data_IF_625595412759
#
_entry.id   IF_625595412759
#
_cell.length_a   1.000
_cell.length_b   1.000
_cell.length_c   1.000
_cell.angle_alpha   90.00
_cell.angle_beta   90.00
_cell.angle_gamma   90.00
#
_symmetry.space_group_name_H-M   'P 1'
#
loop_
_entity.id
_entity.type
_entity.pdbx_description
1 polymer ?
#
# COMPACT_ATOMS: atom_id res chain seq x y z
N UNK A 1 17.12 -9.76 1.81
CA UNK A 1 17.01 -8.46 0.65
C UNK A 1 16.57 -7.22 0.90
N UNK A 2 15.55 -6.72 1.67
CA UNK A 2 14.94 -5.83 1.95
C UNK A 2 16.25 -5.02 3.04
N UNK A 3 16.50 -5.80 3.85
CA UNK A 3 17.26 -5.01 4.84
C UNK A 3 18.78 -4.13 4.14
N UNK A 4 18.78 -5.03 3.35
CA UNK A 4 20.35 -4.44 2.78
C UNK A 4 19.60 -3.70 1.10
N UNK A 5 18.43 -3.58 0.84
CA UNK A 5 17.98 -2.60 0.13
C UNK A 5 17.90 -1.17 0.65
N UNK A 6 17.05 -1.07 1.85
CA UNK A 6 17.10 0.15 2.57
C UNK A 6 17.72 0.63 3.82
N UNK A 7 19.10 -0.29 4.15
CA UNK A 7 20.14 -0.28 4.89
C UNK A 7 20.62 1.43 4.91
N UNK A 8 20.58 1.80 5.83
CA UNK A 8 21.03 3.69 5.88
C UNK A 8 22.32 2.98 7.22
N UNK A 9 23.87 3.44 7.41
CA UNK A 9 24.76 3.91 7.60
C UNK A 9 24.58 4.80 8.90
N UNK A 10 23.90 6.28 8.82
CA UNK A 10 23.38 7.06 9.57
C UNK A 10 22.39 6.50 10.91
N UNK A 11 21.69 5.31 10.44
CA UNK A 11 20.65 5.13 11.41
C UNK A 11 21.45 4.26 12.37
N UNK A 12 22.66 3.06 11.49
CA UNK A 12 23.28 2.63 12.01
C UNK A 12 24.47 2.61 13.21
N UNK A 13 24.62 3.98 12.86
CA UNK A 13 25.89 4.66 13.30
C UNK A 13 24.74 5.71 14.69
N UNK A 14 23.62 5.94 14.96
CA UNK A 14 22.68 6.58 15.75
C UNK A 14 22.27 4.95 16.93
N UNK A 15 22.18 4.05 16.07
CA UNK A 15 22.16 2.71 17.24
C UNK A 15 23.46 2.23 18.14
N UNK A 16 24.51 2.81 17.26
CA UNK A 16 26.42 2.28 17.83
C UNK A 16 26.01 3.43 18.87
N UNK A 17 25.19 4.68 18.84
CA UNK A 17 25.55 5.51 19.82
C UNK A 17 24.21 5.91 20.86
N UNK A 18 23.56 5.00 21.31
CA UNK A 18 22.57 4.89 22.38
C UNK A 18 21.39 5.46 21.62
N UNK A 19 21.23 5.62 20.49
CA UNK A 19 20.27 5.60 20.01
C UNK A 19 19.96 7.43 19.85
N UNK A 20 21.37 8.11 20.01
CA UNK A 20 21.32 9.62 19.87
C UNK A 20 22.25 9.79 18.96
N UNK A 21 21.89 10.90 18.27
CA UNK A 21 22.56 11.82 17.49
C UNK A 21 23.10 13.47 17.85
N UNK A 22 23.86 13.38 18.82
CA UNK A 22 24.55 14.92 18.83
C UNK A 22 24.96 15.87 18.01
N UNK A 23 24.28 16.97 17.64
CA UNK A 23 24.97 18.12 16.73
C UNK A 23 25.13 19.09 17.46
N UNK A 24 25.31 19.12 18.88
CA UNK A 24 25.89 20.28 19.63
C UNK A 24 24.29 21.19 19.57
N UNK A 25 24.03 22.15 18.63
CA UNK A 25 22.06 22.61 19.39
C UNK A 25 21.43 21.69 19.39
N UNK A 26 21.65 20.50 18.67
CA UNK A 26 20.33 20.00 18.65
C UNK A 26 21.24 18.27 18.26
N UNK A 27 19.80 17.71 19.49
CA UNK A 27 20.32 16.24 19.80
C UNK A 27 18.99 15.72 19.11
N UNK A 28 19.31 14.32 18.32
CA UNK A 28 18.00 13.76 17.39
C UNK A 28 18.22 12.29 17.89
N UNK A 29 17.02 12.27 19.12
CA UNK A 29 16.63 10.67 19.44
C UNK A 29 15.51 9.71 18.61
N UNK A 30 16.37 9.04 18.65
CA UNK A 30 15.74 8.20 17.71
C UNK A 30 15.03 6.48 19.06
N UNK A 31 13.58 6.24 18.36
CA UNK A 31 13.05 5.03 19.31
C UNK A 31 14.00 3.98 19.33
N UNK A 32 13.88 3.10 20.06
CA UNK A 32 14.38 2.28 20.79
C UNK A 32 13.71 0.84 19.65
N UNK A 33 12.39 1.03 19.19
CA UNK A 33 11.96 0.24 18.10
C UNK A 33 11.34 1.36 17.05
N UNK A 34 11.84 1.15 15.35
CA UNK A 34 11.18 1.85 14.87
C UNK A 34 11.41 1.36 13.35
N UNK A 35 10.73 1.19 12.42
CA UNK A 35 11.23 0.70 10.96
C UNK A 35 9.53 0.40 10.17
N UNK A 36 9.89 -0.50 9.20
CA UNK A 36 8.65 -1.25 8.52
C UNK A 36 7.94 -2.63 9.52
N UNK A 37 6.23 -2.14 9.73
CA UNK A 37 5.86 -2.93 10.32
C UNK A 37 5.60 -4.22 9.72
N UNK A 38 5.22 -5.32 10.02
CA UNK A 38 5.44 -6.55 9.09
C UNK A 38 4.31 -6.43 8.37
N UNK A 39 3.50 -5.88 8.02
CA UNK A 39 2.56 -5.56 6.65
C UNK A 39 3.33 -5.19 5.54
N UNK A 40 3.67 -3.96 6.27
CA UNK A 40 4.43 -3.51 5.07
C UNK A 40 5.49 -4.08 4.54
N UNK A 41 6.44 -4.53 5.40
CA UNK A 41 7.71 -5.61 5.03
C UNK A 41 7.60 -7.21 4.13
N UNK A 42 6.05 -7.41 4.39
CA UNK A 42 5.70 -7.88 3.58
C UNK A 42 5.48 -7.97 2.54
N UNK A 43 4.64 -6.92 2.14
CA UNK A 43 4.26 -6.42 0.82
C UNK A 43 5.39 -5.89 0.22
N UNK A 44 6.35 -5.36 0.63
CA UNK A 44 8.11 -4.94 -0.23
C UNK A 44 8.69 -6.55 -0.23
N UNK A 45 8.72 -7.13 0.45
CA UNK A 45 9.04 -8.60 0.22
C UNK A 45 8.08 -9.57 -0.98
N UNK A 46 7.01 -9.22 -0.99
CA UNK A 46 6.51 -10.35 -2.46
C UNK A 46 6.46 -9.13 -3.38
N UNK A 47 6.59 -7.46 -3.65
CA UNK A 47 6.97 -7.06 -4.62
C UNK A 47 8.39 -7.96 -5.12
N UNK A 48 9.71 -7.80 -4.07
CA UNK A 48 10.68 -8.34 -4.87
C UNK A 48 10.73 -9.86 -5.50
N UNK A 49 9.89 -10.35 -5.05
CA UNK A 49 9.53 -11.79 -5.27
C UNK A 49 8.68 -11.74 -6.45
N UNK A 50 7.85 -11.39 -6.83
CA UNK A 50 6.81 -11.17 -8.18
C UNK A 50 7.68 -10.85 -9.00
N UNK A 51 8.83 -9.72 -9.08
CA UNK A 51 9.84 -9.36 -10.18
C UNK A 51 10.79 -10.28 -10.29
N UNK A 52 11.63 -11.35 -9.21
CA UNK A 52 12.07 -12.87 -9.90
C UNK A 52 11.52 -13.53 -10.44
N UNK A 53 9.68 -13.72 -10.12
CA UNK A 53 9.47 -14.86 -10.36
C UNK A 53 8.38 -15.01 -11.89
N UNK A 54 8.55 -13.56 -11.85
CA UNK A 54 7.99 -13.30 -13.77
C UNK A 54 9.39 -12.00 -13.82
N UNK A 55 10.25 -12.27 -14.57
CA UNK A 55 11.35 -11.79 -15.19
C UNK A 55 11.11 -10.87 -16.16
N UNK A 56 9.95 -11.76 -17.64
CA UNK A 56 9.69 -10.76 -18.48
C UNK A 56 8.44 -10.24 -18.76
N UNK A 57 7.46 -10.63 -17.64
CA UNK A 57 6.15 -9.83 -17.09
C UNK A 57 6.18 -8.19 -16.75
N UNK A 58 5.02 -7.55 -17.85
CA UNK A 58 5.18 -6.56 -17.44
C UNK A 58 4.43 -6.36 -15.86
N UNK A 59 4.89 -6.04 -15.01
CA UNK A 59 4.76 -5.41 -13.85
C UNK A 59 4.09 -4.56 -13.12
N UNK A 60 2.55 -4.28 -12.79
CA UNK A 60 1.76 -3.36 -12.73
C UNK A 60 1.63 -3.07 -10.84
N UNK A 61 1.77 -2.18 -10.43
CA UNK A 61 0.79 -1.63 -9.30
C UNK A 61 -0.61 -0.94 -9.50
N UNK A 62 -1.34 -1.28 -8.72
CA UNK A 62 -2.42 -0.35 -9.15
C UNK A 62 -2.32 1.32 -8.48
N UNK A 63 -1.78 1.27 -6.97
CA UNK A 63 -1.05 2.29 -6.56
C UNK A 63 0.30 2.30 -6.06
N UNK A 64 0.62 3.10 -5.11
CA UNK A 64 2.08 2.95 -4.42
C UNK A 64 1.47 1.71 -3.47
N UNK A 65 2.80 1.48 -3.67
CA UNK A 65 2.36 -0.43 -2.72
C UNK A 65 2.70 0.13 -0.80
N UNK A 66 3.14 1.28 -0.60
CA UNK A 66 3.04 1.71 0.63
C UNK A 66 3.88 3.28 0.68
N UNK A 67 3.44 4.20 1.26
CA UNK A 67 3.92 5.95 1.41
C UNK A 67 4.62 5.92 1.84
N UNK A 68 6.38 5.44 1.03
CA UNK A 68 7.30 5.65 1.46
C UNK A 68 8.45 5.65 -0.27
N UNK A 69 8.73 6.87 -0.35
CA UNK A 69 9.23 7.46 -1.97
C UNK A 69 10.23 6.36 -1.76
N UNK A 70 10.86 6.09 -1.07
CA UNK A 70 12.55 5.19 -1.67
C UNK A 70 11.90 4.28 -1.69
N UNK A 71 10.70 3.10 -1.58
CA UNK A 71 9.99 2.02 -2.16
C UNK A 71 10.04 1.92 -3.30
N UNK A 72 9.08 2.96 -3.67
CA UNK A 72 8.34 3.53 -4.31
C UNK A 72 9.37 3.36 -6.04
N UNK A 73 10.33 4.44 -5.09
CA UNK A 73 11.61 4.64 -6.51
C UNK A 73 11.98 3.30 -6.55
N UNK A 74 12.70 2.19 -5.82
CA UNK A 74 13.36 1.15 -6.13
C UNK A 74 12.18 -0.15 -7.04
N UNK A 75 11.14 -0.01 -6.98
CA UNK A 75 10.24 -0.81 -7.22
C UNK A 75 10.00 -0.08 -8.92
N UNK A 76 10.15 1.46 -9.04
CA UNK A 76 10.20 1.77 -10.66
C UNK A 76 11.50 0.76 -11.51
N UNK A 77 12.58 1.21 -10.32
CA UNK A 77 14.03 0.69 -10.96
C UNK A 77 14.09 -0.47 -11.35
N UNK A 78 12.90 -1.55 -10.82
CA UNK A 78 12.66 -2.98 -10.99
C UNK A 78 11.78 -3.23 -12.01
N UNK A 79 11.21 -2.23 -12.89
CA UNK A 79 10.27 -2.01 -13.55
C UNK A 79 9.15 -2.27 -13.22
N UNK A 80 8.90 -1.81 -12.55
CA UNK A 80 7.25 -1.67 -11.84
C UNK A 80 6.36 -0.07 -12.49
N UNK A 81 5.64 -1.02 -13.35
CA UNK A 81 4.54 0.55 -13.63
C UNK A 81 3.12 1.20 -12.61
N UNK A 82 2.84 2.05 -13.01
CA UNK A 82 1.70 2.05 -12.33
C UNK A 82 0.19 2.64 -12.85
N UNK A 83 -0.71 2.45 -12.42
CA UNK A 83 -2.19 2.67 -12.63
C UNK A 83 -2.31 4.31 -11.87
N UNK A 84 -2.15 4.13 -10.92
CA UNK A 84 -2.65 5.55 -10.23
C UNK A 84 -1.62 6.02 -9.18
N UNK A 85 -1.94 7.27 -8.27
CA UNK A 85 -0.87 8.06 -7.43
C UNK A 85 -0.26 8.35 -7.99
N UNK A 86 0.67 9.17 -7.71
CA UNK A 86 2.02 9.93 -7.45
C UNK A 86 2.64 9.53 -8.63
N UNK A 87 3.07 8.06 -9.30
CA UNK A 87 3.64 7.40 -10.08
C UNK A 87 3.23 6.99 -11.33
N UNK A 88 1.79 6.97 -11.28
CA UNK A 88 1.17 7.20 -12.65
C UNK A 88 1.77 7.63 -13.49
N UNK A 89 1.72 6.29 -14.86
CA UNK A 89 2.10 6.99 -16.04
C UNK A 89 1.89 6.80 -17.45
N UNK A 90 0.61 6.94 -17.24
CA UNK A 90 -0.95 6.99 -18.29
C UNK A 90 -1.15 5.65 -18.36
N UNK A 91 -0.37 4.44 -18.00
CA UNK A 91 -1.48 3.25 -17.90
C UNK A 91 -2.75 2.91 -17.57
N UNK A 92 -3.83 2.40 -18.32
CA UNK A 92 -4.53 1.95 -17.51
C UNK A 92 -5.42 0.74 -17.50
N UNK A 93 -6.43 0.65 -16.74
CA UNK A 93 -7.08 -1.04 -16.77
C UNK A 93 -7.29 -1.46 -18.04
N UNK A 94 -7.54 -1.17 -19.29
CA UNK A 94 -7.81 -1.20 -20.71
C UNK A 94 -6.77 -1.63 -21.23
N UNK A 95 -5.32 -1.25 -20.62
CA UNK A 95 -4.05 -1.98 -21.48
C UNK A 95 -3.77 -3.31 -20.93
N UNK A 96 -4.55 -3.49 -19.91
CA UNK A 96 -4.24 -4.67 -19.14
C UNK A 96 -4.73 -6.13 -20.01
N UNK A 97 -3.79 -6.89 -19.83
CA UNK A 97 -4.09 -8.65 -20.47
C UNK A 97 -3.46 -9.64 -19.21
N UNK A 98 -4.13 -10.93 -19.80
CA UNK A 98 -3.33 -11.85 -19.27
C UNK A 98 -2.11 -12.12 -18.83
N UNK A 99 -1.07 -11.57 -19.71
CA UNK A 99 0.18 -12.04 -19.70
C UNK A 99 0.58 -10.60 -18.62
N UNK A 100 0.10 -9.94 -18.10
CA UNK A 100 0.67 -8.67 -17.31
C UNK A 100 0.26 -9.05 -16.02
N UNK A 101 1.04 -8.85 -14.83
CA UNK A 101 0.95 -9.31 -13.40
C UNK A 101 0.89 -7.94 -12.40
N UNK A 102 -0.43 -7.28 -11.61
CA UNK A 102 -0.58 -6.59 -11.35
C UNK A 102 -1.12 -7.28 -9.81
N UNK A 103 0.01 -6.42 -9.03
CA UNK A 103 0.40 -6.33 -7.57
C UNK A 103 -0.51 -5.61 -6.41
N UNK A 104 -1.58 -5.82 -5.91
CA UNK A 104 -2.39 -4.82 -4.97
C UNK A 104 -1.32 -4.68 -4.07
N UNK A 105 -1.59 -3.38 -3.65
CA UNK A 105 -0.84 -2.62 -2.58
C UNK A 105 -0.62 -2.92 -1.42
N UNK A 106 -0.76 -2.85 0.08
CA UNK A 106 -0.68 -3.12 1.27
C UNK A 106 -2.39 -2.63 1.93
N UNK A 107 -2.33 -1.67 1.50
CA UNK A 107 -3.64 -0.62 1.50
C UNK A 107 -4.71 -0.95 0.70
N UNK A 108 -4.88 -2.08 0.33
CA UNK A 108 -5.82 -2.65 -1.15
C UNK A 108 -6.04 -1.60 -1.87
N UNK A 109 -6.91 -2.25 -2.51
CA UNK A 109 -7.95 -1.57 -3.33
C UNK A 109 -9.41 -2.16 -3.50
N UNK A 110 -10.36 -0.65 -4.12
CA UNK A 110 -11.81 -0.91 -4.14
C UNK A 110 -12.15 -2.04 -5.11
N UNK A 111 -13.41 -2.47 -4.97
CA UNK A 111 -13.91 -3.59 -5.06
C UNK A 111 -14.22 -3.63 -6.79
N UNK A 112 -14.82 -2.36 -7.22
CA UNK A 112 -14.83 -2.12 -8.49
C UNK A 112 -13.47 -1.89 -9.56
N UNK A 113 -12.13 -1.94 -9.17
CA UNK A 113 -10.89 -2.20 -9.56
C UNK A 113 -10.98 -3.60 -9.28
N UNK A 114 -11.05 -4.16 -8.42
CA UNK A 114 -10.36 -5.77 -8.43
C UNK A 114 -11.45 -6.38 -9.57
N UNK A 115 -13.01 -6.32 -10.05
CA UNK A 115 -13.24 -6.59 -10.75
C UNK A 115 -13.15 -6.45 -12.23
N UNK A 116 -12.78 -5.27 -12.26
CA UNK A 116 -12.66 -4.56 -13.63
C UNK A 116 -11.15 -5.57 -13.97
N UNK A 117 -9.88 -5.51 -13.13
CA UNK A 117 -8.38 -6.38 -13.29
C UNK A 117 -9.19 -7.97 -13.60
N UNK A 118 -10.15 -8.56 -12.97
CA UNK A 118 -10.38 -9.87 -13.23
C UNK A 118 -10.98 -9.74 -14.33
N UNK A 119 -11.84 -9.19 -14.78
CA UNK A 119 -12.59 -9.15 -16.13
C UNK A 119 -11.32 -8.90 -17.36
N UNK A 120 -10.17 -8.92 -16.97
CA UNK A 120 -8.93 -8.50 -17.89
C UNK A 120 -8.13 -9.17 -17.61
N UNK A 121 -8.62 -10.66 -16.43
CA UNK A 121 -7.63 -11.93 -16.64
C UNK A 121 -6.36 -11.77 -16.03
N UNK A 122 -5.66 -10.29 -15.55
CA UNK A 122 -4.69 -10.21 -15.16
C UNK A 122 -4.12 -11.46 -13.97
N UNK A 123 -3.06 -11.03 -13.80
CA UNK A 123 -1.85 -12.02 -12.94
C UNK A 123 -2.66 -11.73 -11.87
N UNK A 124 -3.25 -11.48 -10.54
CA UNK A 124 -3.11 -11.02 -9.32
C UNK A 124 -2.07 -11.36 -8.25
N UNK A 125 -1.36 -10.80 -7.87
CA UNK A 125 -0.30 -10.83 -6.50
C UNK A 125 -0.74 -9.97 -5.16
N UNK A 126 -1.72 -10.59 -4.30
CA UNK A 126 -2.14 -10.10 -2.99
C UNK A 126 -1.28 -9.32 -2.30
N UNK A 127 -0.33 -8.01 -1.89
CA UNK A 127 0.13 -7.89 -1.02
C UNK A 127 -0.16 -6.74 0.34
N UNK A 128 -2.22 -7.03 0.43
CA UNK A 128 -2.57 -6.57 1.08
C UNK A 128 -2.46 -6.66 2.53
N UNK A 129 -2.35 -6.05 3.84
CA UNK A 129 -1.60 -6.10 4.52
C UNK A 129 -3.30 -6.86 5.14
N UNK A 130 -2.89 -7.98 6.40
CA UNK A 130 -3.82 -8.83 7.06
C UNK A 130 -4.65 -7.81 8.12
N UNK A 131 -3.87 -6.76 8.99
CA UNK A 131 -5.05 -6.13 9.86
C UNK A 131 -5.96 -5.54 8.79
N UNK A 132 -5.78 -4.55 7.62
CA UNK A 132 -6.26 -4.18 6.57
C UNK A 132 -7.32 -5.12 6.44
N UNK A 133 -7.28 -6.61 5.88
CA UNK A 133 -7.93 -7.37 5.42
C UNK A 133 -9.09 -8.04 6.86
N UNK A 134 -8.76 -8.05 7.82
CA UNK A 134 -9.59 -7.85 9.08
C UNK A 134 -10.57 -7.08 9.13
N UNK A 135 -10.05 -5.59 9.43
CA UNK A 135 -11.17 -4.53 9.00
C UNK A 135 -11.89 -4.61 7.92
N UNK A 136 -11.74 -5.10 7.09
CA UNK A 136 -12.85 -5.71 6.26
C UNK A 136 -13.66 -6.29 6.40
N UNK A 137 -13.16 -7.81 6.62
CA UNK A 137 -14.06 -8.46 7.51
C UNK A 137 -15.04 -8.09 8.35
N UNK A 138 -14.84 -7.08 9.28
CA UNK A 138 -15.51 -6.56 10.22
C UNK A 138 -16.73 -5.69 9.73
N UNK A 139 -15.86 -5.03 8.56
CA UNK A 139 -16.86 -3.76 7.76
C UNK A 139 -17.98 -4.74 7.16
N UNK A 140 -18.12 -6.05 6.45
CA UNK A 140 -18.60 -6.81 5.72
C UNK A 140 -19.38 -7.30 6.35
N UNK A 141 -19.21 -8.04 7.48
CA UNK A 141 -19.80 -8.67 8.94
C UNK A 141 -21.10 -7.73 9.50
N UNK A 142 -20.59 -6.32 9.85
CA UNK A 142 -21.47 -5.62 10.10
C UNK A 142 -22.62 -4.69 9.14
N UNK A 143 -22.27 -4.79 7.95
CA UNK A 143 -22.78 -4.11 6.64
C UNK A 143 -24.27 -5.47 6.17
N UNK A 144 -23.93 -6.62 6.32
CA UNK A 144 -24.60 -7.53 6.59
C UNK A 144 -25.44 -7.72 7.36
N UNK A 145 -25.53 -7.65 8.76
CA UNK A 145 -25.93 -7.24 10.00
C UNK A 145 -27.28 -5.74 9.69
N UNK A 146 -26.84 -5.23 8.82
CA UNK A 146 -27.69 -4.02 8.97
C UNK A 146 -27.10 -2.41 9.20
N UNK A 147 -25.90 -2.87 9.73
CA UNK A 147 -25.04 -1.20 10.28
C UNK A 147 -24.87 -0.70 9.46
N UNK A 148 -24.44 0.56 9.77
CA UNK A 148 -24.18 1.54 9.05
C UNK A 148 -22.56 2.01 9.61
N UNK A 149 -21.86 2.03 8.50
CA UNK A 149 -20.52 1.43 9.11
C UNK A 149 -19.81 3.57 8.96
N UNK A 150 -19.48 4.07 10.21
CA UNK A 150 -18.94 5.10 10.04
C UNK A 150 -16.72 4.80 9.92
N UNK A 151 -16.79 6.30 8.89
CA UNK A 151 -15.18 5.79 8.60
C UNK A 151 -14.84 7.35 8.80
N UNK A 152 -13.63 7.20 9.49
CA UNK A 152 -12.76 8.44 9.68
C UNK A 152 -11.44 8.38 9.29
N UNK A 153 -11.12 9.38 8.65
CA UNK A 153 -9.81 9.25 7.50
C UNK A 153 -10.58 10.11 6.26
N UNK A 154 -9.04 10.25 5.42
CA UNK A 154 -9.28 11.08 4.40
C UNK A 154 -9.57 10.27 3.01
N UNK A 155 -10.58 11.11 2.81
CA UNK A 155 -11.61 10.19 1.87
C UNK A 155 -11.06 9.86 0.39
N UNK A 156 -9.62 10.62 -0.40
CA UNK A 156 -9.18 10.47 -0.99
C UNK A 156 -7.88 9.01 -0.64
N UNK A 157 -7.78 8.97 0.69
CA UNK A 157 -6.79 7.84 1.07
C UNK A 157 -7.41 6.42 0.57
N UNK A 158 -6.34 5.63 -0.01
CA UNK A 158 -6.48 4.53 -0.66
C UNK A 158 -7.09 3.06 -0.04
N UNK A 159 -6.73 3.32 1.45
CA UNK A 159 -7.52 2.06 2.78
C UNK A 159 -8.77 2.74 2.54
N UNK A 160 -9.27 3.87 2.93
CA UNK A 160 -10.70 4.66 3.09
C UNK A 160 -10.96 4.05 2.24
N UNK A 161 -11.00 4.45 0.52
CA UNK A 161 -11.69 4.26 -0.61
C UNK A 161 -11.81 2.54 -0.83
N UNK A 162 -10.70 1.61 -0.63
CA UNK A 162 -10.74 0.44 -0.52
C UNK A 162 -12.17 -0.24 0.66
N UNK A 163 -11.64 0.25 2.06
CA UNK A 163 -12.85 0.09 2.95
C UNK A 163 -14.13 0.09 2.59
N UNK A 164 -14.62 1.49 2.31
CA UNK A 164 -16.05 1.77 2.13
C UNK A 164 -16.14 1.08 0.91
N UNK A 165 -15.51 0.37 -0.37
CA UNK A 165 -15.79 -0.02 -1.04
C UNK A 165 -16.56 -1.19 -0.72
N UNK A 166 -16.55 -1.77 0.68
CA UNK A 166 -16.97 -2.96 1.56
C UNK A 166 -17.58 -3.05 1.79
N UNK A 167 -18.61 -1.74 2.16
CA UNK A 167 -19.30 -1.45 3.41
C UNK A 167 -20.90 -2.28 2.45
N UNK A 168 -20.99 -2.68 1.05
CA UNK A 168 -22.14 -3.35 0.79
C UNK A 168 -23.39 -2.44 -0.17
N UNK A 169 -22.88 -0.74 0.51
CA UNK A 169 -23.85 0.48 -0.17
C UNK A 169 -23.14 0.58 -1.41
N UNK A 170 -23.78 0.60 -2.86
CA UNK A 170 -23.57 1.18 -4.20
C UNK A 170 -23.82 2.68 -4.05
N UNK A 171 -23.93 3.39 -2.85
CA UNK A 171 -24.14 4.49 -2.77
C UNK A 171 -23.12 5.74 -2.68
N UNK A 172 -22.79 6.33 -3.72
CA UNK A 172 -21.17 6.82 -4.14
C UNK A 172 -21.36 8.76 -2.49
N UNK A 173 -22.43 8.57 -1.95
CA UNK A 173 -22.74 9.56 -1.19
C UNK A 173 -23.44 9.45 0.37
N UNK A 174 -22.74 8.33 1.09
CA UNK A 174 -22.14 8.31 2.35
C UNK A 174 -20.80 8.22 2.55
N UNK A 175 -19.93 9.46 2.18
CA UNK A 175 -18.41 9.70 2.87
C UNK A 175 -19.09 10.78 3.82
N UNK A 176 -19.41 10.35 4.95
CA UNK A 176 -18.90 11.10 6.54
C UNK A 176 -17.69 10.51 6.37
N UNK A 177 -16.87 10.38 5.75
CA UNK A 177 -15.70 10.88 6.14
C UNK A 177 -15.62 11.89 7.02
N UNK A 178 -15.32 12.12 8.19
CA UNK A 178 -14.88 13.23 9.12
C UNK A 178 -13.65 13.71 8.88
N UNK A 179 -13.57 14.29 8.06
CA UNK A 179 -12.29 15.40 7.94
C UNK A 179 -11.83 15.64 9.42
N UNK A 180 -10.69 15.11 9.28
CA UNK A 180 -9.62 15.19 10.99
C UNK A 180 -9.27 16.59 10.65
N UNK A 181 -9.55 17.86 11.09
CA UNK A 181 -8.96 19.18 11.34
C UNK A 181 -7.46 19.15 11.09
N UNK A 182 -6.44 19.17 9.93
CA UNK A 182 -5.24 19.62 10.11
C UNK A 182 -4.45 18.27 9.60
N UNK A 183 -5.11 17.25 8.18
CA UNK A 183 -3.97 16.44 7.87
C UNK A 183 -3.29 17.24 6.30
#
# INVERSE_FOLDING_TARGET
EIERAFASPLVDHIRAHDFVLDLGPLAVHLPASFGLCHGVERAIQLAFETRRRFPEARLVLTDEIVHNPAVNGRLRELGYRYLGGRYADGLTVDDLGPHDVVLLPAFGVETALLERLRARQVQMVDAVCGEVMLVWKRVREYARAGYTTVIHGAPAHQETRATVSRTGRDDPFLPHAIDAPGA
#
